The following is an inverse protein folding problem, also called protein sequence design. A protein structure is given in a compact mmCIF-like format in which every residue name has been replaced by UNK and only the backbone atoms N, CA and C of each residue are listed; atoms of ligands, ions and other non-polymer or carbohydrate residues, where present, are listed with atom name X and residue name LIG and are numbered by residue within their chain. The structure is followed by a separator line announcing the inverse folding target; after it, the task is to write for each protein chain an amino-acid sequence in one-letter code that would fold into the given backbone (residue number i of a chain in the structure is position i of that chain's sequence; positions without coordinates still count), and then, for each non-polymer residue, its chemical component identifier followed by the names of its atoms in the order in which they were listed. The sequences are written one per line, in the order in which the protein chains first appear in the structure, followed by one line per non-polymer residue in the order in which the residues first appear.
data_IF_612898866931
#
_entry.id   IF_612898866931
#
_cell.length_a   1.000
_cell.length_b   1.000
_cell.length_c   1.000
_cell.angle_alpha   90.00
_cell.angle_beta   90.00
_cell.angle_gamma   90.00
#
_symmetry.space_group_name_H-M   'P 1'
#
loop_
_entity.id
_entity.type
_entity.pdbx_description
1 polymer ?
#
# COMPACT_ATOMS: atom_id res chain seq x y z
N UNK A 1 81.65 -14.88 68.75
CA UNK A 1 81.04 -15.41 68.08
C UNK A 1 79.76 -14.68 68.46
N UNK A 2 79.88 -13.54 68.44
CA UNK A 2 79.12 -12.23 67.38
C UNK A 2 77.66 -12.26 67.24
N UNK A 3 76.80 -11.48 67.42
CA UNK A 3 75.29 -11.22 67.75
C UNK A 3 74.77 -11.56 66.28
N UNK A 4 73.81 -11.19 65.56
CA UNK A 4 72.35 -10.65 66.82
C UNK A 4 71.04 -10.73 66.24
N UNK A 5 69.66 -9.88 66.53
CA UNK A 5 68.61 -9.63 65.88
C UNK A 5 67.81 -10.82 66.30
N UNK A 6 66.12 -10.50 66.52
CA UNK A 6 64.80 -9.94 65.92
C UNK A 6 63.75 -9.56 66.88
N UNK A 7 63.60 -8.38 67.11
CA UNK A 7 62.63 -7.73 67.86
C UNK A 7 61.40 -8.04 66.97
N UNK A 8 60.10 -7.52 67.32
CA UNK A 8 58.97 -6.94 67.52
C UNK A 8 57.85 -7.94 67.14
N UNK A 9 56.94 -8.37 68.15
CA UNK A 9 55.69 -7.88 68.11
C UNK A 9 55.34 -6.44 67.68
N UNK A 10 54.37 -6.04 66.45
CA UNK A 10 53.06 -6.10 67.04
C UNK A 10 52.00 -6.65 65.71
N UNK A 11 51.21 -7.29 66.16
CA UNK A 11 49.75 -6.97 65.57
C UNK A 11 48.82 -5.95 65.61
N UNK A 12 49.41 -5.05 64.58
CA UNK A 12 48.74 -3.91 64.38
C UNK A 12 47.94 -4.73 63.68
N UNK A 13 46.27 -4.97 63.87
CA UNK A 13 45.28 -5.12 63.04
C UNK A 13 44.04 -4.22 63.33
N UNK A 14 44.18 -3.40 62.02
CA UNK A 14 43.38 -2.33 61.78
C UNK A 14 41.79 -2.17 62.19
N UNK A 15 41.45 -1.05 62.77
CA UNK A 15 40.08 -0.48 63.09
C UNK A 15 39.79 -0.95 61.54
N UNK A 16 38.94 -1.39 60.72
CA UNK A 16 38.08 -1.03 59.86
C UNK A 16 37.04 -0.03 59.84
N UNK A 17 37.11 1.14 60.09
CA UNK A 17 36.32 1.89 60.19
C UNK A 17 34.64 1.25 59.09
N UNK A 18 33.80 0.96 59.52
CA UNK A 18 32.50 0.48 58.68
C UNK A 18 32.03 1.67 58.09
N UNK A 19 32.01 2.02 56.17
CA UNK A 19 31.65 2.54 55.36
C UNK A 19 30.22 1.92 55.79
N UNK A 20 29.38 2.75 56.92
CA UNK A 20 27.78 2.90 56.77
C UNK A 20 27.11 3.51 55.39
N UNK A 21 26.87 2.13 54.31
CA UNK A 21 26.51 2.67 53.13
C UNK A 21 25.09 2.55 53.22
N UNK A 22 24.89 4.35 53.17
CA UNK A 22 23.70 4.80 53.37
C UNK A 22 22.58 4.73 52.44
N UNK A 23 21.96 3.53 52.93
CA UNK A 23 20.60 3.02 52.26
C UNK A 23 20.11 3.90 51.54
N UNK A 24 19.73 4.28 50.07
CA UNK A 24 18.67 5.16 49.61
C UNK A 24 17.49 4.69 50.02
N UNK A 25 16.73 5.20 51.16
CA UNK A 25 15.37 5.03 51.67
C UNK A 25 14.72 5.01 50.43
N UNK A 26 14.53 4.78 49.26
CA UNK A 26 13.81 5.38 48.09
C UNK A 26 12.24 5.24 48.70
N UNK A 27 11.64 6.21 49.01
CA UNK A 27 9.80 6.20 48.92
C UNK A 27 8.98 5.34 48.21
N UNK A 28 9.16 3.97 48.37
CA UNK A 28 8.57 3.45 46.97
C UNK A 28 7.52 3.24 46.72
N UNK A 29 6.74 4.11 47.10
CA UNK A 29 4.89 4.59 46.63
C UNK A 29 4.82 5.42 45.80
N UNK A 30 5.28 6.18 45.36
CA UNK A 30 5.16 7.11 43.95
C UNK A 30 5.71 6.72 43.29
N UNK A 31 6.93 6.57 43.14
CA UNK A 31 7.84 6.15 42.06
C UNK A 31 7.00 5.15 41.16
N UNK A 32 6.42 3.99 41.90
CA UNK A 32 5.89 2.59 41.33
C UNK A 32 4.44 2.94 40.64
N UNK A 33 3.88 4.02 40.87
CA UNK A 33 2.50 4.40 40.42
C UNK A 33 3.04 5.40 38.72
N UNK A 34 4.30 6.25 39.13
CA UNK A 34 4.68 6.90 37.97
C UNK A 34 4.47 5.81 36.98
N UNK A 35 6.02 4.91 36.98
CA UNK A 35 6.36 3.97 36.02
C UNK A 35 5.28 3.44 35.67
N UNK A 36 4.06 2.85 36.12
CA UNK A 36 2.77 2.09 35.81
C UNK A 36 2.60 3.43 34.91
N UNK A 37 2.30 4.92 34.94
CA UNK A 37 1.81 5.71 34.31
C UNK A 37 2.63 5.65 33.06
N UNK A 38 4.21 5.52 33.06
CA UNK A 38 4.63 5.64 31.60
C UNK A 38 4.74 4.70 31.00
N UNK A 39 4.41 3.39 31.34
CA UNK A 39 4.50 2.35 30.82
C UNK A 39 3.05 2.28 29.65
N UNK A 40 2.03 2.48 30.53
CA UNK A 40 0.74 2.52 29.97
C UNK A 40 0.76 3.78 28.71
N UNK A 41 1.06 5.26 28.98
CA UNK A 41 1.28 5.77 27.76
C UNK A 41 2.32 5.61 26.49
N UNK A 42 3.64 4.51 26.78
CA UNK A 42 4.35 4.58 25.76
C UNK A 42 3.64 2.95 25.33
N UNK A 43 2.91 2.07 26.13
CA UNK A 43 2.42 1.22 25.31
C UNK A 43 0.83 1.78 24.27
N UNK A 44 0.29 2.78 24.54
CA UNK A 44 -0.99 3.20 23.91
C UNK A 44 -0.30 3.96 22.64
N UNK A 45 1.40 4.56 22.84
CA UNK A 45 1.65 5.22 21.42
C UNK A 45 2.36 4.29 20.65
N UNK A 46 2.83 3.44 21.10
CA UNK A 46 3.58 2.12 20.21
C UNK A 46 2.38 1.34 19.54
N UNK A 47 1.00 0.82 20.34
CA UNK A 47 -0.09 0.21 20.17
C UNK A 47 -0.53 1.36 18.60
N UNK A 48 -0.56 2.89 18.68
CA UNK A 48 -1.20 3.49 17.74
C UNK A 48 -0.47 3.78 16.56
N UNK A 49 0.99 3.93 16.53
CA UNK A 49 1.63 3.80 15.82
C UNK A 49 1.95 2.69 14.84
N UNK A 50 1.30 1.31 15.42
CA UNK A 50 1.48 0.07 14.74
C UNK A 50 0.33 0.33 14.39
N UNK A 51 -1.09 0.80 14.48
CA UNK A 51 -2.17 0.81 13.96
C UNK A 51 -1.94 1.62 12.62
N UNK A 52 -1.23 2.56 12.77
CA UNK A 52 -1.08 3.48 11.74
C UNK A 52 -0.22 3.07 9.97
N UNK A 53 0.69 1.84 10.84
CA UNK A 53 1.55 1.44 9.89
C UNK A 53 0.83 0.23 8.83
N UNK A 54 -0.13 -0.11 9.55
CA UNK A 54 -1.23 -0.88 8.67
C UNK A 54 -1.62 -0.58 7.47
N UNK A 55 -2.39 1.00 7.57
CA UNK A 55 -2.98 2.23 6.83
C UNK A 55 -2.17 2.04 5.80
N UNK A 56 -0.54 2.47 5.70
CA UNK A 56 0.23 2.68 4.62
C UNK A 56 0.34 1.89 3.01
N UNK A 57 -0.21 0.26 3.70
CA UNK A 57 0.18 -0.61 2.92
C UNK A 57 -0.80 -0.43 1.59
N UNK A 58 -2.13 0.13 1.85
CA UNK A 58 -3.50 -0.34 0.93
C UNK A 58 -3.53 0.80 -0.05
N UNK A 59 -2.91 2.16 0.40
CA UNK A 59 -2.80 3.48 -0.89
C UNK A 59 -1.95 3.18 -1.74
N UNK A 60 -0.21 2.60 -1.91
CA UNK A 60 0.77 2.21 -2.52
C UNK A 60 -0.55 1.07 -3.67
N UNK A 61 -0.82 -0.16 -3.30
CA UNK A 61 -1.44 -1.02 -3.87
C UNK A 61 -2.59 -0.55 -4.66
N UNK A 62 -3.78 0.26 -4.22
CA UNK A 62 -4.66 1.42 -4.69
C UNK A 62 -3.92 1.59 -5.88
N UNK A 63 -3.07 2.43 -5.99
CA UNK A 63 -2.34 3.41 -6.90
C UNK A 63 -1.94 2.53 -8.17
N UNK A 64 -1.41 1.34 -7.94
CA UNK A 64 -0.87 0.35 -9.17
C UNK A 64 -1.79 -0.25 -9.42
N UNK A 65 -2.87 -0.54 -9.00
CA UNK A 65 -4.24 -0.98 -9.12
C UNK A 65 -4.86 -0.50 -9.88
N UNK A 66 -5.08 1.03 -9.73
CA UNK A 66 -5.75 1.79 -10.49
C UNK A 66 -4.50 2.18 -12.24
N UNK A 67 -3.47 1.99 -11.97
CA UNK A 67 -2.74 1.93 -12.76
C UNK A 67 -3.00 0.82 -14.34
N UNK A 68 -3.16 -0.45 -13.51
CA UNK A 68 -2.76 -1.55 -14.46
C UNK A 68 -4.56 -1.68 -14.63
N UNK A 69 -5.42 -1.20 -14.25
CA UNK A 69 -7.11 -0.61 -14.41
C UNK A 69 -6.80 0.02 -16.27
N UNK A 70 -6.33 1.07 -15.92
CA UNK A 70 -6.12 1.99 -16.99
C UNK A 70 -5.13 1.64 -18.41
N UNK A 71 -4.53 0.79 -18.32
CA UNK A 71 -3.67 0.36 -19.37
C UNK A 71 -4.43 -1.00 -19.68
N UNK A 72 -5.07 -1.56 -19.12
CA UNK A 72 -6.28 -2.80 -19.68
C UNK A 72 -7.25 -1.80 -19.81
N UNK A 73 -7.82 -1.07 -19.61
CA UNK A 73 -8.92 -0.18 -19.94
C UNK A 73 -8.42 0.34 -21.68
N UNK A 74 -7.15 0.53 -21.78
CA UNK A 74 -6.19 0.98 -22.98
C UNK A 74 -6.65 0.57 -23.96
N UNK A 75 -5.72 -0.85 -23.29
CA UNK A 75 -5.81 -2.10 -24.67
C UNK A 75 -6.94 -2.42 -25.10
N UNK A 76 -8.65 -2.63 -24.66
CA UNK A 76 -9.67 -2.86 -24.31
C UNK A 76 -10.00 -1.80 -25.78
N UNK A 77 -9.63 -0.10 -25.62
CA UNK A 77 -10.08 0.68 -26.67
C UNK A 77 -9.67 0.37 -27.89
N UNK A 78 -7.89 -0.06 -27.72
CA UNK A 78 -7.41 0.35 -28.92
C UNK A 78 -8.04 -1.44 -29.83
N UNK A 79 -8.17 -2.15 -29.11
CA UNK A 79 -8.70 -3.42 -29.81
C UNK A 79 -9.89 -3.22 -30.14
N UNK A 80 -11.16 -2.36 -29.81
CA UNK A 80 -12.17 -1.91 -29.75
C UNK A 80 -12.32 -1.22 -31.32
N UNK A 81 -11.56 -0.25 -30.90
CA UNK A 81 -11.11 0.63 -32.14
C UNK A 81 -10.47 -0.57 -33.67
N UNK A 82 -9.67 -1.00 -33.52
CA UNK A 82 -8.99 -2.18 -34.15
C UNK A 82 -10.35 -2.80 -35.28
N UNK A 83 -11.60 -3.41 -34.12
CA UNK A 83 -12.27 -4.06 -34.97
C UNK A 83 -13.50 -3.52 -35.09
N UNK A 84 -13.93 -1.97 -34.68
CA UNK A 84 -14.47 -1.06 -35.62
C UNK A 84 -14.04 -0.74 -36.90
N UNK A 85 -12.58 -0.81 -37.19
CA UNK A 85 -11.83 0.30 -38.21
C UNK A 85 -11.44 -0.94 -39.55
N UNK A 86 -10.98 -2.08 -38.86
CA UNK A 86 -10.25 -3.08 -40.02
C UNK A 86 -11.20 -4.22 -39.90
N UNK A 87 -12.05 -4.79 -39.12
CA UNK A 87 -12.99 -5.97 -39.45
C UNK A 87 -14.72 -5.45 -39.52
N UNK A 88 -14.38 -4.10 -39.39
CA UNK A 88 -15.77 -3.45 -39.77
C UNK A 88 -16.98 -4.14 -38.67
N UNK A 89 -16.59 -3.92 -37.55
CA UNK A 89 -17.74 -4.99 -36.59
C UNK A 89 -17.69 -4.71 -35.11
N UNK A 90 -18.76 -3.88 -34.94
CA UNK A 90 -19.09 -3.19 -33.35
C UNK A 90 -20.41 -3.89 -32.88
N UNK A 91 -19.96 -4.78 -31.58
CA UNK A 91 -20.53 -5.54 -30.73
C UNK A 91 -20.78 -4.40 -29.39
N UNK A 92 -22.22 -4.47 -28.89
CA UNK A 92 -22.83 -3.90 -28.25
C UNK A 92 -21.93 -4.10 -26.98
N UNK A 93 -21.22 -5.12 -26.64
CA UNK A 93 -20.53 -6.03 -25.47
C UNK A 93 -19.77 -6.82 -25.63
N UNK A 94 -18.27 -6.82 -26.05
CA UNK A 94 -17.28 -7.85 -26.16
C UNK A 94 -16.54 -8.31 -24.64
N UNK A 95 -15.81 -9.31 -24.44
CA UNK A 95 -14.72 -9.61 -23.63
C UNK A 95 -13.26 -9.57 -24.28
N UNK A 96 -12.52 -8.50 -23.96
CA UNK A 96 -11.44 -8.76 -24.60
C UNK A 96 -10.78 -10.08 -24.67
N UNK A 97 -10.14 -10.57 -25.24
CA UNK A 97 -9.60 -11.27 -25.49
C UNK A 97 -8.44 -11.95 -24.48
N UNK A 98 -8.00 -12.95 -23.95
CA UNK A 98 -7.32 -13.09 -22.73
C UNK A 98 -5.63 -13.28 -23.27
N UNK A 99 -5.26 -12.95 -24.68
CA UNK A 99 -4.15 -12.87 -25.36
C UNK A 99 -3.88 -11.45 -25.39
N UNK A 100 -4.47 -10.51 -25.60
CA UNK A 100 -4.68 -9.15 -25.13
C UNK A 100 -4.99 -8.21 -24.03
N UNK A 101 -5.77 -9.25 -22.86
CA UNK A 101 -5.91 -8.69 -21.32
C UNK A 101 -4.58 -8.60 -20.85
N UNK A 102 -4.55 -7.47 -19.98
CA UNK A 102 -3.57 -7.42 -18.76
C UNK A 102 -3.73 -8.78 -17.62
N UNK A 103 -3.29 -9.43 -17.35
CA UNK A 103 -3.35 -10.34 -16.66
C UNK A 103 -3.60 -9.99 -15.37
N UNK A 104 -5.04 -10.11 -14.94
CA UNK A 104 -5.59 -10.54 -13.54
C UNK A 104 -6.94 -9.18 -13.64
N UNK A 105 -7.44 -8.76 -14.42
CA UNK A 105 -8.28 -7.81 -15.05
C UNK A 105 -8.97 -8.25 -16.08
N UNK A 106 -10.64 -8.41 -15.71
CA UNK A 106 -11.53 -8.43 -16.90
C UNK A 106 -11.87 -7.08 -17.15
N UNK A 107 -11.68 -7.42 -18.70
CA UNK A 107 -11.80 -5.85 -19.96
C UNK A 107 -13.05 -6.32 -20.31
N UNK A 108 -14.04 -5.81 -20.42
CA UNK A 108 -15.05 -5.41 -21.18
C UNK A 108 -15.14 -4.16 -22.10
N UNK A 109 -15.51 -4.62 -23.64
CA UNK A 109 -15.64 -3.58 -24.49
C UNK A 109 -16.94 -3.71 -24.94
N UNK A 110 -17.80 -2.33 -25.03
CA UNK A 110 -18.60 -2.03 -25.56
C UNK A 110 -18.51 -0.98 -26.40
N UNK A 111 -19.63 -1.41 -28.20
CA UNK A 111 -19.39 -0.26 -29.24
C UNK A 111 -20.56 0.03 -29.41
N UNK A 112 -20.73 1.24 -29.77
CA UNK A 112 -21.81 1.49 -30.28
C UNK A 112 -21.58 2.92 -31.76
N UNK A 113 -22.55 2.34 -32.51
CA UNK A 113 -22.51 2.59 -33.85
C UNK A 113 -23.13 4.17 -34.15
N UNK A 114 -23.20 5.19 -34.49
CA UNK A 114 -24.45 6.00 -35.31
C UNK A 114 -23.84 6.68 -36.44
N UNK A 115 -25.13 6.77 -37.69
CA UNK A 115 -24.94 7.21 -38.65
C UNK A 115 -25.45 6.12 -39.89
N UNK A 116 -25.33 6.38 -41.16
CA UNK A 116 -24.35 7.45 -41.68
C UNK A 116 -25.05 8.58 -41.49
N UNK A 117 -24.20 9.04 -40.90
CA UNK A 117 -24.40 11.12 -40.80
C UNK A 117 -23.61 11.38 -42.11
N UNK A 118 -24.92 12.60 -42.89
CA UNK A 118 -24.43 13.55 -43.99
C UNK A 118 -24.67 14.62 -43.67
N UNK A 119 -23.29 15.15 -43.51
CA UNK A 119 -22.89 16.84 -43.50
C UNK A 119 -22.96 17.41 -45.39
N UNK A 120 -23.82 16.28 -46.43
CA UNK A 120 -24.10 16.93 -47.39
C UNK A 120 -24.74 15.85 -48.22
N UNK A 121 -24.12 16.43 -49.69
CA UNK A 121 -24.95 15.16 -50.85
C UNK A 121 -23.99 13.76 -51.05
N UNK A 122 -22.77 14.01 -50.00
CA UNK A 122 -21.32 12.74 -50.91
C UNK A 122 -20.82 12.26 -49.82
N UNK A 123 -20.90 12.54 -48.43
CA UNK A 123 -19.85 11.96 -47.24
C UNK A 123 -20.68 11.12 -46.21
N UNK A 124 -20.96 9.91 -46.44
CA UNK A 124 -21.51 8.81 -44.95
C UNK A 124 -20.63 8.70 -44.26
N UNK A 125 -20.44 9.80 -42.74
CA UNK A 125 -19.68 9.09 -41.62
C UNK A 125 -20.06 8.21 -41.08
N UNK A 126 -19.27 7.59 -40.60
CA UNK A 126 -19.86 6.74 -39.53
C UNK A 126 -19.03 6.89 -38.53
N UNK A 127 -19.62 6.97 -37.33
CA UNK A 127 -18.82 7.24 -35.75
C UNK A 127 -19.26 6.04 -34.73
N UNK A 128 -18.09 5.73 -34.69
CA UNK A 128 -18.46 4.66 -33.66
C UNK A 128 -17.34 4.93 -32.06
N UNK A 129 -18.23 4.89 -31.00
CA UNK A 129 -18.09 4.99 -29.94
C UNK A 129 -17.86 4.13 -28.95
N UNK A 130 -16.19 3.99 -28.38
CA UNK A 130 -15.59 2.34 -27.86
C UNK A 130 -15.64 3.06 -27.03
N UNK A 131 -15.82 2.11 -25.40
CA UNK A 131 -16.12 2.19 -24.26
C UNK A 131 -15.30 0.73 -24.01
N UNK A 132 -14.23 0.67 -23.24
CA UNK A 132 -13.78 -0.07 -22.35
C UNK A 132 -13.87 -0.15 -21.27
N UNK A 133 -14.49 -1.04 -20.09
CA UNK A 133 -14.06 -0.96 -18.78
C UNK A 133 -12.94 -2.23 -18.42
N UNK A 134 -12.59 -1.95 -17.85
CA UNK A 134 -11.37 -3.01 -16.97
C UNK A 134 -11.61 -2.98 -15.27
N UNK A 135 -12.15 -4.24 -14.78
CA UNK A 135 -12.23 -4.15 -13.68
C UNK A 135 -11.37 -5.78 -13.16
N UNK A 136 -11.14 -5.50 -11.78
CA UNK A 136 -10.39 -6.67 -10.80
C UNK A 136 -11.73 -6.50 -9.24
N UNK A 137 -11.38 -8.10 -9.02
CA UNK A 137 -11.46 -8.11 -7.56
C UNK A 137 -13.61 -7.58 -7.36
N UNK A 138 -14.18 -8.16 -6.52
CA UNK A 138 -15.42 -7.98 -6.24
C UNK A 138 -15.97 -6.26 -5.94
N UNK A 139 -16.45 -6.26 -5.72
CA UNK A 139 -17.71 -4.71 -5.40
C UNK A 139 -17.71 -4.54 -3.92
N UNK A 140 -16.57 -3.89 -3.22
CA UNK A 140 -16.99 -3.85 -1.38
C UNK A 140 -15.32 -4.64 -1.26
N UNK A 141 -15.12 -5.08 -2.02
CA UNK A 141 -13.43 -5.59 -1.69
C UNK A 141 -12.70 -4.45 -1.56
N UNK A 142 -11.18 -4.70 -0.19
CA UNK A 142 -10.17 -3.44 -0.66
C UNK A 142 -9.18 -4.00 -1.60
N UNK A 143 -9.41 -5.03 -2.58
CA UNK A 143 -8.71 -5.39 -3.79
C UNK A 143 -9.13 -4.74 -4.87
N UNK A 144 -10.87 -4.13 -5.02
CA UNK A 144 -11.81 -3.87 -5.70
C UNK A 144 -11.12 -2.64 -6.76
N UNK A 145 -10.97 -3.03 -8.18
CA UNK A 145 -10.20 -1.58 -9.14
C UNK A 145 -10.99 -1.47 -10.62
N UNK A 146 -11.20 -0.36 -10.56
CA UNK A 146 -12.32 -0.47 -12.13
C UNK A 146 -11.78 1.18 -13.55
N UNK A 147 -11.66 0.67 -14.07
CA UNK A 147 -11.24 2.20 -14.96
C UNK A 147 -12.02 2.04 -16.21
N UNK A 148 -13.02 2.97 -16.28
CA UNK A 148 -14.00 3.12 -18.18
C UNK A 148 -12.87 4.25 -19.00
N UNK A 149 -12.40 3.88 -20.11
CA UNK A 149 -11.92 4.51 -20.69
C UNK A 149 -13.12 4.20 -22.30
N UNK A 150 -12.99 5.55 -22.71
CA UNK A 150 -14.29 5.70 -23.86
C UNK A 150 -13.26 6.75 -24.97
N UNK A 151 -13.05 6.41 -26.36
CA UNK A 151 -12.77 6.64 -27.62
C UNK A 151 -13.95 6.54 -28.69
N UNK A 152 -13.92 7.39 -29.81
CA UNK A 152 -14.50 8.21 -30.81
C UNK A 152 -13.64 7.87 -31.81
N UNK A 153 -14.28 6.87 -32.36
CA UNK A 153 -13.63 7.22 -34.06
C UNK A 153 -14.44 7.07 -35.49
N UNK A 154 -13.89 8.09 -35.98
CA UNK A 154 -14.73 8.08 -37.31
C UNK A 154 -14.32 7.23 -38.80
N UNK A 155 -15.11 6.54 -39.96
CA UNK A 155 -14.63 6.08 -40.64
C UNK A 155 -15.50 6.74 -41.88
N UNK A 156 -15.61 6.98 -42.90
CA UNK A 156 -15.92 7.60 -43.76
C UNK A 156 -16.78 6.39 -44.99
#
# INVERSE_FOLDING_TARGET
MTAPIRAKSPYRNARHGGRTIKRISTQRGFALVAAVLVMVVLSLLGAWMLSLSNTQRISSVRDLLGSRAYYAARAGVEWGAYQAMINNSCSASAALPSAVATTGFAVQVACAQTGPLSEGSVNNIMVYQITATASTGSLGAHDYAERQLQAIVSKP
#
